data_IF_251550413181
#
_entry.id   IF_251550413181
#
_cell.length_a   1.000
_cell.length_b   1.000
_cell.length_c   1.000
_cell.angle_alpha   90.00
_cell.angle_beta   90.00
_cell.angle_gamma   90.00
#
_symmetry.space_group_name_H-M   'P 1'
#
loop_
_entity.id
_entity.type
_entity.pdbx_description
1 polymer ?
#
# COMPACT_ATOMS: atom_id res chain seq x y z
N UNK A 1 -9.99 -18.88 30.59
CA UNK A 1 -9.99 -17.31 29.89
C UNK A 1 -9.00 -16.36 31.07
N UNK A 2 -9.85 -16.21 32.26
CA UNK A 2 -9.10 -15.22 33.21
C UNK A 2 -7.64 -16.03 34.15
N UNK A 3 -7.10 -17.06 33.52
CA UNK A 3 -5.81 -17.55 33.96
C UNK A 3 -5.02 -16.99 32.77
N UNK A 4 -5.08 -17.09 31.67
CA UNK A 4 -4.44 -16.70 30.87
C UNK A 4 -4.65 -15.13 30.84
N UNK A 5 -5.80 -14.56 30.74
CA UNK A 5 -5.25 -12.76 31.30
C UNK A 5 -4.62 -12.52 32.35
N UNK A 6 -4.72 -12.84 33.18
CA UNK A 6 -3.54 -13.08 34.63
C UNK A 6 -2.13 -12.90 34.24
N UNK A 7 -1.97 -14.10 33.57
CA UNK A 7 -0.37 -14.10 33.13
C UNK A 7 -0.33 -13.65 32.38
N UNK A 8 -0.75 -12.96 31.31
CA UNK A 8 -0.44 -12.14 30.05
C UNK A 8 0.05 -10.63 30.90
N UNK A 9 -0.55 -10.42 32.10
CA UNK A 9 -0.56 -9.20 32.83
C UNK A 9 0.50 -9.14 33.72
N UNK A 10 0.94 -10.35 34.32
CA UNK A 10 2.12 -10.88 34.75
C UNK A 10 3.19 -10.13 34.17
N UNK A 11 3.35 -10.57 32.97
CA UNK A 11 4.33 -10.76 32.00
C UNK A 11 4.44 -9.16 31.11
N UNK A 12 3.85 -8.03 31.66
CA UNK A 12 3.92 -6.35 31.56
C UNK A 12 3.08 -5.96 30.37
N UNK A 13 1.84 -6.91 30.23
CA UNK A 13 1.09 -7.05 29.08
C UNK A 13 -0.16 -5.47 29.71
N UNK A 14 -0.06 -4.09 29.24
CA UNK A 14 -0.58 -2.70 29.86
C UNK A 14 -1.95 -3.01 29.03
N UNK A 15 -2.54 -1.97 29.33
CA UNK A 15 -3.71 -1.79 28.41
C UNK A 15 -4.94 -2.56 28.19
N UNK A 16 -5.65 -2.42 27.06
CA UNK A 16 -6.73 -2.99 26.17
C UNK A 16 -5.97 -4.52 26.07
N UNK A 17 -6.69 -5.44 25.93
CA UNK A 17 -5.68 -7.00 25.17
C UNK A 17 -6.79 -7.78 24.43
N UNK A 18 -6.29 -8.06 23.05
CA UNK A 18 -6.68 -9.08 22.44
C UNK A 18 -6.47 -10.33 22.69
N UNK A 19 -7.57 -11.52 23.15
CA UNK A 19 -7.30 -12.51 23.20
C UNK A 19 -7.55 -13.58 21.95
N UNK A 20 -7.02 -14.37 21.17
CA UNK A 20 -7.06 -14.97 20.38
C UNK A 20 -7.39 -16.37 21.12
N UNK A 21 -8.28 -17.32 20.46
CA UNK A 21 -8.34 -18.38 21.08
C UNK A 21 -7.93 -19.19 20.23
N UNK A 22 -7.27 -20.45 20.79
CA UNK A 22 -6.95 -21.81 19.97
C UNK A 22 -7.51 -22.50 19.35
N UNK A 23 -7.43 -22.65 17.93
CA UNK A 23 -8.31 -23.47 17.13
C UNK A 23 -8.29 -24.91 17.81
N UNK A 24 -7.23 -25.61 18.36
CA UNK A 24 -7.49 -26.81 18.55
C UNK A 24 -6.70 -26.95 20.19
N UNK A 25 -6.88 -28.24 20.60
CA UNK A 25 -6.41 -27.75 22.36
C UNK A 25 -4.58 -28.33 22.42
N UNK A 26 -3.91 -28.50 21.17
CA UNK A 26 -2.30 -28.47 21.26
C UNK A 26 -1.92 -27.21 20.81
N UNK A 27 -2.69 -25.98 20.95
CA UNK A 27 -1.97 -24.88 20.60
C UNK A 27 -2.11 -23.45 21.76
N UNK A 28 -1.43 -23.07 21.70
CA UNK A 28 -1.26 -21.89 22.81
C UNK A 28 -2.36 -20.58 22.53
N UNK A 29 -2.86 -19.97 23.68
CA UNK A 29 -3.66 -18.77 23.50
C UNK A 29 -2.52 -18.00 23.10
N UNK A 30 -3.10 -17.07 22.14
CA UNK A 30 -2.51 -15.41 22.08
C UNK A 30 -2.91 -14.37 22.80
N UNK A 31 -2.42 -13.48 23.60
CA UNK A 31 -2.74 -12.39 24.52
C UNK A 31 -2.08 -11.56 23.32
N UNK A 32 -2.70 -10.48 23.29
CA UNK A 32 -1.87 -9.12 22.22
C UNK A 32 -2.17 -7.99 23.30
N UNK A 33 -1.46 -7.21 22.87
CA UNK A 33 -1.88 -5.77 23.50
C UNK A 33 -2.30 -4.87 21.85
N UNK A 34 -3.98 -4.50 22.13
CA UNK A 34 -4.78 -4.11 21.37
C UNK A 34 -4.14 -2.67 20.59
N UNK A 35 -4.36 -2.61 19.34
CA UNK A 35 -3.68 -1.39 18.69
C UNK A 35 -4.86 -0.41 19.51
N UNK A 36 -3.99 0.90 19.60
CA UNK A 36 -5.01 2.44 20.41
C UNK A 36 -3.93 3.28 19.78
N UNK A 37 -4.89 4.46 19.80
CA UNK A 37 -4.13 5.73 18.99
C UNK A 37 -3.05 6.02 20.47
N UNK A 38 -2.07 6.57 19.09
CA UNK A 38 -1.22 7.10 20.12
C UNK A 38 -0.13 5.89 21.02
N UNK A 39 -0.42 4.86 20.85
CA UNK A 39 0.25 3.92 20.57
C UNK A 39 1.18 3.05 19.59
N UNK A 40 2.62 2.97 19.58
CA UNK A 40 3.93 3.01 19.23
C UNK A 40 4.09 1.16 18.50
N UNK A 41 4.08 0.33 19.87
CA UNK A 41 4.65 -0.52 20.42
C UNK A 41 3.42 -1.65 20.74
N UNK A 42 3.17 -2.23 20.74
CA UNK A 42 2.16 -3.68 20.54
C UNK A 42 2.99 -5.06 21.17
N UNK A 43 3.05 -5.56 22.56
CA UNK A 43 3.54 -6.53 22.89
C UNK A 43 2.53 -7.88 22.98
N UNK A 44 3.18 -8.89 22.68
CA UNK A 44 2.48 -10.58 22.51
C UNK A 44 2.77 -11.45 23.68
N UNK A 45 2.01 -12.36 24.20
CA UNK A 45 2.48 -13.28 25.16
C UNK A 45 1.34 -14.79 24.48
N UNK A 46 2.40 -16.12 24.62
CA UNK A 46 1.83 -17.36 24.06
C UNK A 46 1.38 -17.93 25.34
N UNK A 47 0.55 -18.43 25.50
CA UNK A 47 0.30 -18.77 27.17
C UNK A 47 -0.17 -20.28 26.54
N UNK A 48 0.08 -21.28 27.38
CA UNK A 48 -0.66 -22.58 27.85
C UNK A 48 -2.13 -22.44 28.55
N UNK A 49 -3.25 -22.56 27.32
CA UNK A 49 -4.34 -22.89 28.01
C UNK A 49 -4.49 -23.49 29.38
N UNK A 50 -3.84 -24.91 29.58
CA UNK A 50 -4.29 -25.77 30.38
C UNK A 50 -3.22 -25.53 31.68
N UNK A 51 -2.16 -25.53 31.56
CA UNK A 51 -0.80 -24.60 32.73
C UNK A 51 -1.31 -23.82 33.02
N UNK A 52 -1.19 -22.68 32.06
CA UNK A 52 -1.35 -21.40 32.75
C UNK A 52 0.41 -20.89 32.45
N UNK A 53 1.54 -21.66 31.63
CA UNK A 53 2.78 -20.90 31.36
C UNK A 53 2.56 -20.51 30.09
N UNK A 54 3.70 -19.78 30.10
CA UNK A 54 4.27 -18.90 29.51
C UNK A 54 5.21 -19.74 28.52
N UNK A 55 4.62 -19.58 27.41
CA UNK A 55 5.35 -20.90 25.55
C UNK A 55 6.38 -19.81 25.25
N UNK A 56 5.84 -18.75 24.86
CA UNK A 56 6.40 -17.63 24.24
C UNK A 56 5.85 -16.28 24.27
N UNK A 57 7.07 -15.32 24.02
CA UNK A 57 6.50 -13.83 24.25
C UNK A 57 7.49 -13.22 22.95
N UNK A 58 6.96 -12.11 22.50
CA UNK A 58 7.11 -11.51 21.36
C UNK A 58 6.95 -10.41 22.19
N UNK A 59 8.32 -9.60 22.70
CA UNK A 59 8.38 -7.71 22.60
C UNK A 59 8.50 -7.03 21.52
N UNK A 60 7.58 -5.87 21.42
CA UNK A 60 7.99 -4.81 20.34
C UNK A 60 9.36 -3.89 20.73
N UNK A 61 10.33 -4.19 21.55
CA UNK A 61 11.41 -3.77 21.30
C UNK A 61 12.70 -4.54 20.45
N UNK A 62 12.37 -5.99 20.72
CA UNK A 62 13.18 -6.89 19.56
C UNK A 62 12.69 -7.25 18.13
N UNK A 63 11.74 -6.31 17.75
CA UNK A 63 11.26 -6.44 16.21
C UNK A 63 12.17 -5.38 15.76
N UNK A 64 12.34 -6.38 14.13
CA UNK A 64 13.05 -5.96 13.32
C UNK A 64 12.21 -3.99 12.80
N UNK A 65 13.30 -3.57 12.28
CA UNK A 65 12.88 -1.95 11.97
C UNK A 65 11.90 -1.92 10.45
N UNK A 66 11.54 -2.93 9.83
CA UNK A 66 11.15 -3.10 8.43
C UNK A 66 9.63 -4.01 9.73
N UNK A 67 9.93 -4.55 10.24
CA UNK A 67 8.41 -5.49 10.97
C UNK A 67 7.88 -3.98 11.81
N UNK A 68 8.11 -3.12 12.42
CA UNK A 68 7.65 -1.86 13.11
C UNK A 68 7.13 -1.19 11.94
N UNK A 69 7.84 -0.87 10.79
CA UNK A 69 7.75 0.51 10.17
C UNK A 69 6.10 -0.55 9.38
N UNK A 70 6.38 -1.43 9.24
CA UNK A 70 5.10 -2.17 8.58
C UNK A 70 3.71 -2.71 9.57
N UNK A 71 4.39 -2.39 11.02
CA UNK A 71 2.71 -1.60 11.85
C UNK A 71 2.33 -1.02 11.99
N UNK A 72 3.37 0.25 11.66
CA UNK A 72 2.85 1.74 11.93
C UNK A 72 2.16 1.85 10.29
N UNK A 73 2.86 1.34 9.45
CA UNK A 73 1.68 1.68 7.93
C UNK A 73 0.24 0.94 7.98
N UNK A 74 0.13 -0.44 8.47
CA UNK A 74 -0.94 -0.78 8.96
C UNK A 74 -2.17 0.23 9.62
N UNK A 75 -1.48 0.30 10.95
CA UNK A 75 -2.04 1.29 11.44
C UNK A 75 -2.54 2.64 11.11
N UNK A 76 -1.39 3.39 10.51
CA UNK A 76 -2.26 4.68 10.13
C UNK A 76 -2.91 4.14 8.63
N UNK A 77 -3.14 2.64 7.45
CA UNK A 77 -3.44 2.86 6.93
C UNK A 77 -5.04 2.47 7.57
N UNK A 78 -5.25 1.55 8.38
CA UNK A 78 -6.63 1.59 9.27
C UNK A 78 -7.10 2.74 10.16
N UNK A 79 -6.46 3.68 10.02
CA UNK A 79 -7.03 5.23 10.42
C UNK A 79 -6.84 4.98 12.06
N UNK A 80 -5.61 4.51 12.57
CA UNK A 80 -6.05 4.16 14.00
C UNK A 80 -4.96 4.73 14.89
N UNK A 81 -3.79 4.90 14.31
CA UNK A 81 -2.16 5.42 14.56
C UNK A 81 -2.65 6.46 15.62
N UNK A 82 -2.68 7.90 14.97
CA UNK A 82 -3.57 9.10 15.54
C UNK A 82 -4.90 9.66 15.77
N UNK A 83 -5.18 8.39 15.75
CA UNK A 83 -6.79 8.71 16.38
C UNK A 83 -7.76 9.27 14.80
N UNK A 84 -8.62 10.46 15.28
CA UNK A 84 -9.02 11.37 14.30
C UNK A 84 -7.99 11.95 13.65
N UNK A 85 -7.05 12.68 13.83
CA UNK A 85 -6.26 13.35 12.98
C UNK A 85 -5.84 12.26 11.65
N UNK A 86 -6.26 10.94 12.20
CA UNK A 86 -5.55 9.86 10.53
C UNK A 86 -6.68 9.73 9.69
N UNK A 87 -7.94 9.77 10.69
CA UNK A 87 -9.29 9.34 9.92
C UNK A 87 -9.27 10.49 9.14
N UNK A 88 -9.07 11.87 9.54
CA UNK A 88 -9.27 13.25 8.52
C UNK A 88 -8.34 13.38 7.41
N UNK A 89 -7.24 12.79 7.68
CA UNK A 89 -6.02 12.84 6.78
C UNK A 89 -6.04 11.59 6.03
N UNK A 90 -6.77 10.43 5.61
CA UNK A 90 -7.73 9.34 5.03
C UNK A 90 -8.25 9.97 4.09
N UNK A 91 -9.65 11.13 4.90
CA UNK A 91 -10.29 11.16 4.19
C UNK A 91 -10.08 12.24 3.28
N UNK A 92 -9.47 13.15 3.71
CA UNK A 92 -8.88 13.99 2.38
C UNK A 92 -7.68 13.11 1.68
N UNK A 93 -6.99 12.54 1.80
CA UNK A 93 -6.37 11.81 0.34
C UNK A 93 -7.67 10.44 -0.60
N UNK A 94 -8.35 9.91 0.18
CA UNK A 94 -9.70 9.60 -0.69
C UNK A 94 -10.18 10.74 -1.28
N UNK A 95 -10.73 11.81 -1.06
CA UNK A 95 -11.46 12.95 -1.76
C UNK A 95 -10.23 13.16 -3.12
N UNK A 96 -9.21 13.24 -2.63
CA UNK A 96 -8.55 13.78 -3.49
C UNK A 96 -8.27 12.48 -4.45
N UNK A 97 -8.26 11.46 -4.34
CA UNK A 97 -8.32 10.40 -4.97
C UNK A 97 -9.53 10.45 -5.68
N UNK A 98 -10.40 10.73 -5.58
CA UNK A 98 -11.83 11.19 -6.41
C UNK A 98 -11.73 11.85 -7.10
N UNK A 99 -11.61 13.04 -6.64
CA UNK A 99 -11.52 14.26 -7.65
C UNK A 99 -10.44 13.55 -8.44
N UNK A 100 -9.52 12.85 -8.45
CA UNK A 100 -8.27 12.22 -9.86
C UNK A 100 -9.29 11.65 -10.87
N UNK A 101 -9.81 10.84 -9.94
CA UNK A 101 -10.64 9.92 -11.10
C UNK A 101 -11.84 10.46 -11.31
N UNK A 102 -12.41 11.54 -11.17
CA UNK A 102 -13.93 12.40 -11.69
C UNK A 102 -13.06 13.31 -12.80
N UNK A 103 -11.85 13.47 -12.74
CA UNK A 103 -10.89 14.70 -13.23
C UNK A 103 -10.77 13.46 -14.11
N UNK A 104 -10.19 12.41 -14.57
CA UNK A 104 -10.07 11.73 -15.46
C UNK A 104 -10.94 11.22 -16.18
N UNK A 105 -11.95 10.72 -15.65
CA UNK A 105 -12.78 10.45 -16.61
C UNK A 105 -13.65 11.54 -17.09
N UNK A 106 -13.58 12.98 -16.55
CA UNK A 106 -14.25 13.99 -17.39
C UNK A 106 -13.21 14.03 -18.60
N UNK A 107 -11.84 14.24 -18.33
CA UNK A 107 -10.71 14.07 -19.50
C UNK A 107 -11.07 13.38 -20.75
N UNK A 108 -11.28 11.95 -20.34
CA UNK A 108 -11.93 11.49 -21.31
C UNK A 108 -12.99 10.96 -21.89
N UNK A 109 -13.95 11.60 -21.01
CA UNK A 109 -15.20 11.93 -21.71
C UNK A 109 -14.91 13.08 -22.78
N UNK A 110 -14.24 14.37 -22.66
CA UNK A 110 -14.26 15.17 -23.21
C UNK A 110 -13.67 15.21 -24.10
N UNK A 111 -12.60 14.12 -24.68
CA UNK A 111 -11.17 13.86 -25.55
C UNK A 111 -12.64 13.02 -26.59
N UNK A 112 -13.14 12.18 -26.11
CA UNK A 112 -13.76 11.73 -27.64
C UNK A 112 -15.39 12.27 -27.83
N UNK A 113 -15.41 13.44 -27.68
CA UNK A 113 -16.80 14.13 -28.31
C UNK A 113 -16.55 13.90 -29.69
N UNK A 114 -15.36 14.79 -30.39
CA UNK A 114 -14.60 15.42 -31.85
C UNK A 114 -13.76 14.14 -32.20
N UNK A 115 -13.21 12.92 -31.47
CA UNK A 115 -12.43 12.47 -32.32
C UNK A 115 -12.28 10.91 -32.46
N UNK A 116 -13.46 10.92 -31.65
CA UNK A 116 -13.54 8.98 -32.10
C UNK A 116 -12.99 8.45 -30.52
N UNK A 117 -13.79 7.25 -30.28
CA UNK A 117 -13.77 6.36 -29.07
C UNK A 117 -12.27 6.26 -29.15
N UNK A 118 -11.31 6.54 -27.72
CA UNK A 118 -10.01 6.07 -28.10
C UNK A 118 -8.78 6.53 -28.58
N UNK A 119 -8.91 7.99 -28.97
CA UNK A 119 -8.19 9.15 -29.54
C UNK A 119 -6.91 8.80 -28.56
N UNK A 120 -5.85 8.59 -29.19
CA UNK A 120 -4.89 8.53 -27.96
C UNK A 120 -4.04 9.96 -27.78
N UNK A 121 -3.54 10.06 -26.46
CA UNK A 121 -3.20 11.40 -26.17
C UNK A 121 -1.87 11.72 -27.13
N UNK A 122 -1.96 13.08 -27.26
CA UNK A 122 -0.75 13.68 -28.50
C UNK A 122 1.09 13.06 -27.98
N UNK A 123 1.13 12.40 -28.63
CA UNK A 123 2.73 11.96 -28.31
C UNK A 123 3.76 13.24 -27.40
N UNK A 124 4.11 13.25 -26.79
CA UNK A 124 5.21 13.86 -25.63
C UNK A 124 4.39 15.26 -24.95
N UNK A 125 3.49 15.23 -24.70
CA UNK A 125 3.06 15.93 -23.48
C UNK A 125 3.87 15.74 -22.01
N UNK A 126 4.58 14.49 -21.42
CA UNK A 126 5.49 14.26 -20.69
C UNK A 126 6.57 15.19 -20.84
N UNK A 127 6.66 15.38 -22.18
CA UNK A 127 8.06 16.38 -22.55
C UNK A 127 7.78 17.98 -22.37
N UNK A 128 6.74 17.95 -21.71
CA UNK A 128 6.06 20.05 -21.51
C UNK A 128 5.75 19.51 -20.12
N UNK A 129 6.20 18.88 -19.20
CA UNK A 129 6.26 19.29 -17.90
C UNK A 129 7.63 19.72 -17.29
N UNK A 130 8.16 20.60 -16.42
CA UNK A 130 8.77 20.70 -15.89
C UNK A 130 10.08 19.73 -15.52
N UNK A 131 11.53 19.80 -15.59
CA UNK A 131 12.02 18.53 -15.72
C UNK A 131 12.51 18.37 -13.98
N UNK A 132 12.45 19.52 -13.43
CA UNK A 132 11.94 19.51 -11.58
C UNK A 132 11.16 18.50 -11.77
N UNK A 133 9.81 18.59 -12.39
CA UNK A 133 8.54 17.59 -11.66
C UNK A 133 8.44 16.24 -12.19
N UNK A 134 9.41 15.85 -13.40
CA UNK A 134 9.52 14.42 -13.64
C UNK A 134 10.52 13.94 -12.84
N UNK A 135 11.66 14.74 -12.34
CA UNK A 135 12.19 14.02 -11.49
C UNK A 135 11.84 13.68 -10.34
N UNK A 136 11.27 14.67 -9.98
CA UNK A 136 10.64 14.40 -8.30
C UNK A 136 9.62 13.00 -8.97
N UNK A 137 8.72 13.04 -9.46
CA UNK A 137 7.95 11.80 -9.75
C UNK A 137 8.84 10.43 -10.13
N UNK A 138 9.76 10.20 -10.96
CA UNK A 138 10.61 9.45 -11.03
C UNK A 138 11.39 8.72 -9.79
N UNK A 139 11.73 9.83 -9.19
CA UNK A 139 12.11 9.22 -7.77
C UNK A 139 11.30 9.00 -6.61
N UNK A 140 9.93 9.42 -6.40
CA UNK A 140 8.66 9.09 -5.83
C UNK A 140 8.54 7.15 -6.37
N UNK A 141 8.38 6.98 -7.73
CA UNK A 141 7.73 6.20 -8.48
C UNK A 141 9.06 4.69 -7.98
N UNK A 142 10.36 5.10 -8.14
CA UNK A 142 11.45 4.21 -8.09
C UNK A 142 11.67 4.13 -6.14
N UNK A 143 11.29 5.01 -5.66
CA UNK A 143 11.11 4.55 -3.84
C UNK A 143 9.72 3.71 -3.59
N UNK A 144 9.00 4.10 -3.90
CA UNK A 144 7.70 2.87 -3.91
C UNK A 144 7.84 1.73 -4.29
N UNK A 145 8.37 1.41 -5.60
CA UNK A 145 8.78 0.50 -5.89
C UNK A 145 9.70 -0.66 -4.97
N UNK A 146 10.43 0.19 -4.53
CA UNK A 146 11.13 -0.62 -3.43
C UNK A 146 10.67 -1.45 -2.19
N UNK A 147 9.56 -0.77 -1.80
CA UNK A 147 8.87 -0.66 -1.03
C UNK A 147 7.52 -1.49 -0.96
N UNK A 148 7.30 -1.54 -2.75
CA UNK A 148 6.46 -2.59 -3.15
C UNK A 148 6.91 -2.93 -4.36
N UNK A 149 7.54 -4.07 -3.93
CA UNK A 149 8.43 -4.47 -5.54
C UNK A 149 7.45 -5.38 -6.20
N UNK A 150 6.27 -5.88 -6.34
CA UNK A 150 4.83 -6.42 -6.80
C UNK A 150 4.62 -5.11 -8.30
N UNK A 151 4.25 -3.85 -7.19
CA UNK A 151 3.99 -2.57 -8.16
C UNK A 151 4.87 -2.40 -9.07
N UNK A 152 6.19 -2.39 -8.43
CA UNK A 152 7.57 -2.24 -9.53
C UNK A 152 7.58 -2.95 -10.96
N UNK A 153 7.45 -3.97 -10.57
CA UNK A 153 7.37 -5.09 -11.67
C UNK A 153 6.49 -4.96 -12.87
N UNK A 154 4.79 -4.54 -12.16
CA UNK A 154 3.78 -4.10 -12.89
C UNK A 154 3.88 -3.09 -14.20
N UNK A 155 4.98 -1.74 -13.12
CA UNK A 155 4.89 -1.12 -13.91
C UNK A 155 6.11 -1.13 -14.83
N UNK A 156 7.14 -2.04 -14.66
CA UNK A 156 8.15 -2.14 -15.68
C UNK A 156 7.45 -3.00 -16.92
N UNK A 157 6.85 -4.13 -16.42
CA UNK A 157 6.03 -4.87 -17.78
C UNK A 157 5.44 -3.69 -18.44
N UNK A 158 4.80 -2.81 -17.38
CA UNK A 158 3.47 -1.90 -18.58
C UNK A 158 4.60 -0.78 -19.15
N UNK A 159 5.35 -0.18 -18.94
CA UNK A 159 6.64 0.36 -19.74
C UNK A 159 6.77 0.02 -20.62
N UNK A 160 7.64 -1.83 -20.41
CA UNK A 160 8.13 -2.31 -21.96
C UNK A 160 6.73 -2.06 -23.13
N UNK A 161 5.76 -2.91 -22.29
CA UNK A 161 4.67 -2.84 -23.51
C UNK A 161 4.05 -1.89 -24.41
N UNK A 162 4.25 -0.59 -23.20
CA UNK A 162 4.01 0.59 -23.99
C UNK A 162 5.12 0.85 -25.13
N UNK A 163 6.37 0.82 -24.58
CA UNK A 163 7.51 1.34 -25.54
C UNK A 163 7.43 0.07 -26.57
N UNK A 164 7.06 -1.30 -26.80
CA UNK A 164 6.67 -1.63 -27.81
C UNK A 164 5.51 -1.37 -28.89
N UNK A 165 4.82 -1.08 -28.10
CA UNK A 165 3.52 -0.39 -29.11
C UNK A 165 3.65 0.38 -29.70
N UNK A 166 4.96 1.56 -28.88
CA UNK A 166 5.01 2.58 -29.64
C UNK A 166 5.78 2.41 -31.09
N UNK A 167 6.46 1.52 -30.46
CA UNK A 167 7.53 1.59 -31.73
C UNK A 167 6.97 0.19 -32.93
N UNK A 168 6.16 -0.42 -32.27
CA UNK A 168 5.30 -0.64 -33.86
C UNK A 168 4.44 -0.02 -34.47
N UNK A 169 3.90 0.99 -34.17
CA UNK A 169 3.36 1.80 -34.85
C UNK A 169 4.00 2.78 -35.67
N UNK A 170 5.42 3.56 -34.61
CA UNK A 170 6.13 3.75 -35.80
C UNK A 170 6.65 3.26 -37.39
N UNK A 171 6.87 1.93 -36.75
CA UNK A 171 7.59 1.19 -37.99
C UNK A 171 6.21 0.40 -39.27
N UNK A 172 5.04 0.56 -38.59
CA UNK A 172 3.78 0.76 -39.51
C UNK A 172 3.68 2.30 -40.58
N UNK A 173 4.09 2.96 -39.46
CA UNK A 173 4.19 4.45 -40.58
C UNK A 173 4.92 4.63 -41.44
N UNK A 174 6.24 4.01 -41.10
CA UNK A 174 7.31 4.31 -41.98
C UNK A 174 6.77 3.04 -43.53
N UNK A 175 6.53 2.19 -42.96
CA UNK A 175 6.26 1.32 -44.00
C UNK A 175 4.61 1.55 -44.98
N UNK A 176 3.46 2.51 -44.56
CA UNK A 176 2.75 2.93 -45.48
C UNK A 176 3.15 3.83 -46.28
N UNK A 177 4.14 5.23 -45.74
CA UNK A 177 4.83 5.75 -46.55
C UNK A 177 5.57 5.59 -47.82
N UNK A 178 6.52 4.42 -47.14
CA UNK A 178 6.88 3.85 -48.39
C UNK A 178 6.32 3.39 -49.55
N UNK A 179 4.99 2.73 -49.02
CA UNK A 179 4.31 2.07 -50.00
C UNK A 179 3.19 3.11 -51.20
N UNK A 180 2.96 4.81 -50.01
CA UNK A 180 2.48 5.55 -50.92
C UNK A 180 3.49 6.04 -52.13
N UNK A 181 4.63 6.14 -52.31
CA UNK A 181 5.48 6.69 -52.91
C UNK A 181 5.81 6.54 -54.52
N UNK A 182 6.07 4.79 -53.91
CA UNK A 182 5.48 3.99 -55.52
C UNK A 182 4.39 4.33 -56.60
#
# INVERSE_FOLDING_TARGET
MDTVVHAARAEGLSGLLDVTVPAGSNSAWVVKEARQPWTFSNDAVSIDGSTGAVVDKVEADQWPIAARLSNWMIQLHMGMLFGWINQLALAMVAAGLLDIICLGYRMWWMRGRDKGFGSLPTAGQWKKASPLARTVVVILLIAYSLLAPLFGLSLLAFVLIDVAFAQARHLLQLRSEATATQ
#
